data_IF_791708646166
#
_entry.id   IF_791708646166
#
_cell.length_a   1.000
_cell.length_b   1.000
_cell.length_c   1.000
_cell.angle_alpha   90.00
_cell.angle_beta   90.00
_cell.angle_gamma   90.00
#
_symmetry.space_group_name_H-M   'P 1'
#
loop_
_entity.id
_entity.type
_entity.pdbx_description
1 polymer ?
#
# COMPACT_ATOMS: atom_id res chain seq x y z
N UNK A 1 -61.01 12.17 -2.76
CA UNK A 1 -60.63 10.95 -3.05
C UNK A 1 -58.90 10.94 -3.46
N UNK A 2 -58.48 10.45 -2.77
CA UNK A 2 -56.61 11.02 -1.88
C UNK A 2 -56.32 10.03 -3.31
N UNK A 3 -55.38 10.98 -4.20
CA UNK A 3 -54.62 10.82 -5.26
C UNK A 3 -53.81 9.84 -4.85
N UNK A 4 -53.85 8.22 -4.88
CA UNK A 4 -52.75 7.41 -4.78
C UNK A 4 -51.87 7.53 -5.55
N UNK A 5 -51.63 7.95 -6.74
CA UNK A 5 -50.33 8.38 -7.11
C UNK A 5 -49.59 9.28 -6.62
N UNK A 6 -49.82 10.21 -5.94
CA UNK A 6 -49.15 10.90 -5.16
C UNK A 6 -47.93 10.32 -4.03
N UNK A 7 -48.52 10.03 -3.39
CA UNK A 7 -47.64 9.05 -2.00
C UNK A 7 -46.38 8.01 -2.92
N UNK A 8 -46.78 7.35 -3.96
CA UNK A 8 -46.21 6.63 -4.92
C UNK A 8 -44.81 7.19 -5.40
N UNK A 9 -45.37 8.29 -5.90
CA UNK A 9 -44.24 9.29 -6.30
C UNK A 9 -43.20 9.66 -5.22
N UNK A 10 -44.14 9.87 -4.47
CA UNK A 10 -42.87 10.37 -3.45
C UNK A 10 -42.10 9.32 -2.49
N UNK A 11 -43.03 8.22 -2.46
CA UNK A 11 -41.99 6.92 -1.90
C UNK A 11 -40.86 6.34 -3.09
N UNK A 12 -40.99 6.90 -4.71
CA UNK A 12 -40.15 6.93 -5.53
C UNK A 12 -38.82 7.24 -5.76
N UNK A 13 -39.46 8.42 -5.35
CA UNK A 13 -38.03 9.84 -5.08
C UNK A 13 -37.40 9.60 -3.66
N UNK A 14 -38.02 9.54 -3.15
CA UNK A 14 -36.75 8.99 -1.58
C UNK A 14 -36.26 7.66 -1.66
N UNK A 15 -36.80 6.38 -2.45
CA UNK A 15 -35.99 5.07 -3.19
C UNK A 15 -34.51 5.67 -4.00
N UNK A 16 -35.13 6.93 -4.77
CA UNK A 16 -34.02 7.37 -5.75
C UNK A 16 -32.53 7.89 -5.34
N UNK A 17 -33.49 8.64 -4.22
CA UNK A 17 -32.17 9.49 -3.17
C UNK A 17 -31.94 8.90 -1.99
N UNK A 18 -32.19 8.13 -1.80
CA UNK A 18 -31.50 6.98 -0.85
C UNK A 18 -30.69 5.61 -1.28
N UNK A 19 -31.21 5.13 -2.96
CA UNK A 19 -30.26 4.80 -3.81
C UNK A 19 -28.46 5.67 -4.24
N UNK A 20 -29.50 7.12 -4.47
CA UNK A 20 -27.58 8.17 -4.73
C UNK A 20 -27.24 8.50 -3.84
N UNK A 21 -27.40 8.53 -2.63
CA UNK A 21 -26.96 8.64 -1.50
C UNK A 21 -25.83 7.40 -1.31
N UNK A 22 -26.31 6.52 -1.11
CA UNK A 22 -26.07 5.29 -0.52
C UNK A 22 -24.65 4.81 -1.48
N UNK A 23 -24.85 4.62 -2.91
CA UNK A 23 -23.77 4.95 -3.66
C UNK A 23 -22.82 5.59 -4.31
N UNK A 24 -22.91 7.17 -3.48
CA UNK A 24 -22.32 7.80 -3.11
C UNK A 24 -21.31 8.28 -2.53
N UNK A 25 -21.86 7.59 -1.28
CA UNK A 25 -21.35 7.57 0.31
C UNK A 25 -20.39 6.21 0.27
N UNK A 26 -21.16 5.31 -0.73
CA UNK A 26 -20.13 3.92 -0.76
C UNK A 26 -19.19 3.71 -1.60
N UNK A 27 -19.19 4.48 -2.82
CA UNK A 27 -18.05 5.26 -3.42
C UNK A 27 -16.64 5.77 -2.92
N UNK A 28 -16.02 5.15 -2.30
CA UNK A 28 -14.94 5.20 -1.67
C UNK A 28 -13.98 6.12 -2.42
N UNK A 29 -13.79 7.10 -1.99
CA UNK A 29 -13.14 8.46 -2.32
C UNK A 29 -11.53 7.99 -2.10
N UNK A 30 -11.24 7.11 -2.80
CA UNK A 30 -10.12 6.44 -2.91
C UNK A 30 -8.87 7.51 -2.86
N UNK A 31 -8.95 9.06 -2.12
CA UNK A 31 -8.25 9.77 -2.27
C UNK A 31 -6.88 9.50 -2.31
N UNK A 32 -6.07 9.46 -3.16
CA UNK A 32 -4.68 9.10 -2.73
C UNK A 32 -4.03 10.28 -1.84
N UNK A 33 -3.55 9.84 -0.59
CA UNK A 33 -3.14 10.91 0.65
C UNK A 33 -1.93 11.78 0.17
N UNK A 34 -1.14 10.72 -0.53
CA UNK A 34 0.75 11.63 -0.53
C UNK A 34 0.32 11.36 -2.37
N UNK A 35 0.73 12.45 -3.26
CA UNK A 35 1.15 12.59 -4.58
C UNK A 35 1.77 11.36 -5.30
N UNK A 36 2.74 10.71 -4.51
CA UNK A 36 3.37 9.71 -5.69
C UNK A 36 2.65 8.22 -5.42
N UNK A 37 1.44 8.30 -4.53
CA UNK A 37 0.42 7.59 -4.56
C UNK A 37 -0.22 7.28 -6.06
N UNK A 38 -0.68 8.17 -6.69
CA UNK A 38 -1.32 8.68 -8.11
C UNK A 38 -0.31 7.98 -9.14
N UNK A 39 0.90 8.12 -9.21
CA UNK A 39 1.94 7.78 -10.05
C UNK A 39 1.29 5.87 -10.72
N UNK A 40 1.17 5.61 -10.02
CA UNK A 40 0.61 4.21 -9.79
C UNK A 40 -0.38 3.51 -9.05
N UNK A 41 -0.89 2.07 -9.48
CA UNK A 41 -2.09 1.78 -8.59
C UNK A 41 -1.09 1.26 -7.02
N UNK A 42 -2.42 1.97 -6.00
CA UNK A 42 -1.68 1.76 -4.79
C UNK A 42 -2.93 1.98 -3.49
N UNK A 43 -2.88 0.85 -3.05
CA UNK A 43 -3.64 0.47 -1.66
C UNK A 43 -3.60 1.13 -0.79
N UNK A 44 -3.27 1.35 0.36
CA UNK A 44 -3.05 1.83 1.88
C UNK A 44 -4.19 1.33 2.90
N UNK A 45 -3.80 0.95 3.61
CA UNK A 45 -4.75 0.90 4.97
C UNK A 45 -4.22 1.56 6.65
N UNK A 46 -4.72 2.50 7.21
CA UNK A 46 -4.47 3.24 8.25
C UNK A 46 -4.60 2.32 9.46
N UNK A 47 -4.06 1.70 10.44
CA UNK A 47 -4.65 1.50 11.63
C UNK A 47 -4.74 2.50 12.84
N UNK A 48 -5.79 3.60 12.86
CA UNK A 48 -5.74 4.97 13.48
C UNK A 48 -6.11 4.21 15.03
N UNK A 49 -6.74 3.37 15.63
CA UNK A 49 -6.62 2.69 16.79
C UNK A 49 -5.22 2.33 17.72
N UNK A 50 -4.08 2.01 16.60
CA UNK A 50 -2.87 1.72 16.94
C UNK A 50 -1.87 2.63 16.96
N UNK A 51 -0.76 2.49 17.41
CA UNK A 51 0.12 3.29 18.29
C UNK A 51 0.95 3.67 17.05
N UNK A 52 0.45 4.99 16.31
CA UNK A 52 0.99 5.11 14.55
C UNK A 52 1.93 6.13 15.24
N UNK A 53 1.78 7.18 15.99
CA UNK A 53 2.77 8.04 16.01
C UNK A 53 3.95 7.66 16.63
N UNK A 54 3.92 6.56 17.30
CA UNK A 54 5.17 5.96 18.19
C UNK A 54 5.53 5.56 17.12
N UNK A 55 4.86 4.46 16.35
CA UNK A 55 5.58 4.08 15.08
C UNK A 55 7.36 4.95 14.71
N UNK A 56 6.17 6.08 13.63
CA UNK A 56 6.90 7.04 13.25
C UNK A 56 7.79 7.11 13.55
N UNK A 57 8.02 7.47 14.71
CA UNK A 57 8.84 8.24 16.01
C UNK A 57 9.94 7.15 16.08
N UNK A 58 9.63 6.03 15.94
CA UNK A 58 10.48 5.21 16.46
C UNK A 58 11.19 5.08 15.13
N UNK A 59 10.78 5.00 13.85
CA UNK A 59 11.03 4.55 12.87
C UNK A 59 12.14 6.17 12.51
N UNK A 60 11.65 7.41 13.15
CA UNK A 60 12.51 8.54 12.42
C UNK A 60 13.94 8.25 13.65
N UNK A 61 14.06 7.70 14.67
CA UNK A 61 14.80 7.42 15.49
C UNK A 61 15.82 6.31 14.50
N UNK A 62 15.59 5.79 13.52
CA UNK A 62 16.12 4.70 13.24
C UNK A 62 16.23 3.05 13.80
N UNK A 63 15.62 3.12 15.00
CA UNK A 63 14.38 2.19 15.42
C UNK A 63 13.69 1.16 14.68
N UNK A 64 14.14 0.53 13.46
CA UNK A 64 13.86 -0.33 12.97
C UNK A 64 14.39 -1.36 12.77
N UNK A 65 13.76 -2.82 12.05
CA UNK A 65 13.98 -4.17 11.50
C UNK A 65 13.61 -4.38 9.86
N UNK A 66 14.37 -4.66 9.02
CA UNK A 66 14.04 -5.27 7.99
C UNK A 66 13.42 -6.46 7.79
N UNK A 67 12.67 -7.08 7.59
CA UNK A 67 12.09 -8.63 7.07
C UNK A 67 11.67 -8.62 6.00
N UNK A 68 12.15 -9.39 4.41
CA UNK A 68 11.87 -9.38 3.19
C UNK A 68 11.97 -10.93 2.58
N UNK A 69 11.20 -10.26 1.27
CA UNK A 69 10.93 -11.84 0.31
C UNK A 69 10.71 -11.07 -1.17
N UNK A 70 11.06 -11.65 -1.58
CA UNK A 70 10.67 -11.48 -3.32
C UNK A 70 9.82 -13.35 -4.03
N UNK A 71 8.67 -12.97 -4.18
CA UNK A 71 8.42 -13.62 -5.01
C UNK A 71 8.21 -13.67 -6.62
N UNK A 72 8.93 -14.29 -7.05
CA UNK A 72 8.66 -14.81 -8.38
C UNK A 72 7.75 -15.45 -9.00
N UNK A 73 7.88 -15.33 -10.05
CA UNK A 73 6.36 -15.81 -11.18
C UNK A 73 6.88 -17.51 -11.11
N UNK A 74 5.59 -18.31 -11.18
CA UNK A 74 5.40 -19.55 -11.18
C UNK A 74 5.61 -20.10 -12.65
N UNK A 75 4.53 -19.93 -12.74
CA UNK A 75 3.75 -20.56 -13.98
C UNK A 75 5.37 -19.87 -15.58
N UNK A 76 5.05 -18.42 -15.44
CA UNK A 76 6.28 -18.02 -16.53
C UNK A 76 7.23 -17.76 -16.13
N UNK A 77 8.35 -17.67 -16.85
CA UNK A 77 9.90 -17.37 -16.59
C UNK A 77 9.93 -16.32 -16.16
N UNK A 78 10.27 -16.46 -15.06
CA UNK A 78 10.80 -15.32 -13.86
C UNK A 78 11.75 -14.14 -14.52
N UNK A 79 11.43 -12.88 -14.57
CA UNK A 79 12.68 -12.12 -14.86
C UNK A 79 13.25 -11.17 -13.46
N UNK A 80 12.40 -10.95 -12.81
CA UNK A 80 13.32 -10.51 -11.20
C UNK A 80 14.46 -11.27 -10.60
N UNK A 81 14.26 -12.86 -10.77
CA UNK A 81 14.92 -13.75 -10.49
C UNK A 81 16.67 -13.45 -10.78
N UNK A 82 16.62 -13.15 -12.07
CA UNK A 82 18.21 -12.31 -13.14
C UNK A 82 18.66 -11.36 -12.68
N UNK A 83 17.67 -10.26 -11.96
CA UNK A 83 18.17 -9.02 -11.87
C UNK A 83 17.86 -8.22 -10.52
N UNK A 84 17.42 -8.81 -9.27
CA UNK A 84 16.45 -8.79 -8.26
C UNK A 84 17.29 -9.79 -7.01
N UNK A 85 18.12 -9.36 -6.63
CA UNK A 85 18.05 -10.27 -5.35
C UNK A 85 17.82 -9.57 -3.85
N UNK A 86 17.33 -10.13 -2.87
CA UNK A 86 16.44 -9.73 -1.75
C UNK A 86 17.89 -8.86 -1.34
N UNK A 87 18.84 -8.93 -0.85
CA UNK A 87 20.09 -7.99 -0.58
C UNK A 87 20.03 -6.76 -1.20
N UNK A 88 19.58 -6.25 -2.67
CA UNK A 88 19.68 -5.49 -3.27
C UNK A 88 18.18 -4.73 -2.60
N UNK A 89 17.34 -5.74 -2.89
CA UNK A 89 16.01 -4.60 -2.64
C UNK A 89 15.89 -4.49 -1.28
N UNK A 90 16.92 -4.75 0.01
CA UNK A 90 16.74 -4.47 1.18
C UNK A 90 18.09 -3.55 1.69
N UNK A 91 19.01 -3.09 0.74
CA UNK A 91 20.25 -1.88 0.26
C UNK A 91 19.33 -0.74 -0.17
N UNK A 92 18.49 -1.05 -1.20
CA UNK A 92 17.72 0.04 -2.16
C UNK A 92 16.69 0.75 -0.51
N UNK A 93 16.19 -0.07 -0.18
CA UNK A 93 15.05 0.39 0.93
C UNK A 93 15.78 1.18 2.01
N UNK A 94 16.86 0.60 2.70
CA UNK A 94 17.80 1.14 3.39
C UNK A 94 18.48 2.84 2.87
N UNK A 95 19.17 2.65 1.88
CA UNK A 95 19.41 3.85 1.11
C UNK A 95 18.14 4.78 1.22
N UNK A 96 17.16 4.49 0.85
CA UNK A 96 15.68 5.08 0.86
C UNK A 96 15.54 5.93 2.26
N UNK A 97 15.75 4.70 3.32
CA UNK A 97 14.91 5.23 5.10
C UNK A 97 15.84 6.32 5.37
N UNK A 98 17.38 6.20 5.23
CA UNK A 98 18.50 7.02 5.86
C UNK A 98 18.41 8.50 5.25
N UNK A 99 17.16 8.79 4.38
CA UNK A 99 17.06 10.21 3.27
C UNK A 99 16.50 10.78 4.72
N UNK A 100 15.37 9.69 5.23
CA UNK A 100 14.07 10.34 5.89
C UNK A 100 14.34 10.29 7.61
N UNK A 101 15.77 10.01 8.36
CA UNK A 101 16.40 9.81 9.59
C UNK A 101 16.30 11.20 10.45
N UNK A 102 15.87 11.20 11.44
CA UNK A 102 16.05 12.86 11.89
C UNK A 102 17.75 12.83 12.91
N UNK A 103 18.06 11.53 13.43
CA UNK A 103 18.83 11.33 14.38
C UNK A 103 19.19 9.69 14.33
N UNK A 104 20.12 9.53 14.10
CA UNK A 104 20.53 8.11 14.47
C UNK A 104 21.14 7.44 16.05
N UNK A 105 20.19 8.42 16.84
CA UNK A 105 21.11 8.63 18.04
C UNK A 105 19.52 7.31 18.72
N UNK A 106 20.59 5.37 18.59
CA UNK A 106 20.48 4.53 19.14
C UNK A 106 20.33 4.17 20.86
N UNK A 107 19.41 4.78 21.63
CA UNK A 107 19.29 4.34 22.56
C UNK A 107 18.28 4.12 23.01
N UNK A 108 18.55 2.30 23.22
CA UNK A 108 17.42 1.79 23.97
C UNK A 108 16.33 1.74 24.15
N UNK A 109 15.01 1.78 23.13
CA UNK A 109 13.84 1.59 22.80
C UNK A 109 13.66 0.26 22.87
N UNK A 110 13.24 -0.57 23.70
CA UNK A 110 12.24 -1.81 23.67
C UNK A 110 11.66 -2.29 22.60
N UNK A 111 10.99 -1.04 22.21
CA UNK A 111 9.83 -1.48 20.99
C UNK A 111 10.22 -0.40 19.52
N UNK A 112 10.58 -1.51 18.37
CA UNK A 112 11.09 -1.19 17.20
C UNK A 112 10.01 -1.16 16.03
N UNK A 113 9.95 -0.63 15.12
CA UNK A 113 9.06 -0.60 14.08
C UNK A 113 9.52 -2.11 13.15
N UNK A 114 9.00 -2.87 12.92
CA UNK A 114 9.17 -4.16 12.05
C UNK A 114 8.64 -4.09 10.86
N UNK A 115 8.97 -3.77 9.49
CA UNK A 115 8.99 -3.48 7.95
C UNK A 115 9.03 -5.06 7.60
N UNK A 116 7.96 -5.51 7.26
CA UNK A 116 7.79 -6.61 6.42
C UNK A 116 7.09 -6.23 5.71
N UNK A 117 8.30 -6.41 4.13
CA UNK A 117 7.86 -6.23 2.65
C UNK A 117 7.96 -7.08 1.67
N UNK A 118 7.48 -7.73 0.95
CA UNK A 118 7.74 -8.58 -0.13
C UNK A 118 7.74 -7.51 -1.84
N UNK A 119 8.54 -8.33 -2.64
CA UNK A 119 8.84 -7.73 -4.21
C UNK A 119 7.87 -9.05 -4.61
N UNK A 120 6.66 -9.00 -5.35
CA UNK A 120 5.94 -9.95 -5.84
C UNK A 120 6.16 -9.36 -7.18
N UNK A 121 6.66 -10.77 -7.95
CA UNK A 121 6.20 -10.70 -9.81
C UNK A 121 5.00 -11.17 -10.05
N UNK A 122 4.51 -10.50 -11.31
CA UNK A 122 3.16 -10.67 -11.55
C UNK A 122 3.37 -11.93 -12.84
N UNK A 123 2.88 -13.09 -12.46
CA UNK A 123 2.84 -14.28 -13.04
C UNK A 123 1.70 -13.80 -13.95
N UNK A 124 1.71 -13.89 -15.47
CA UNK A 124 1.12 -13.05 -15.80
C UNK A 124 0.48 -14.78 -16.56
N UNK A 125 1.03 -15.43 -16.56
CA UNK A 125 0.50 -16.88 -17.30
C UNK A 125 -0.55 -17.90 -15.92
N UNK A 126 -0.55 -17.48 -14.96
CA UNK A 126 -1.11 -17.83 -13.81
C UNK A 126 -3.10 -17.97 -14.41
N UNK A 127 -3.49 -19.10 -15.01
CA UNK A 127 -4.48 -19.44 -15.05
C UNK A 127 -5.82 -18.88 -14.13
N UNK A 128 -5.08 -18.31 -12.57
CA UNK A 128 -6.49 -17.86 -11.86
C UNK A 128 -6.40 -15.91 -12.42
N UNK A 129 -5.70 -15.75 -13.44
CA UNK A 129 -5.93 -14.16 -13.63
C UNK A 129 -7.33 -13.76 -14.61
N UNK A 130 -7.96 -13.49 -14.56
CA UNK A 130 -9.46 -13.48 -15.51
C UNK A 130 -9.50 -12.39 -16.47
N UNK A 131 -8.72 -11.33 -16.27
CA UNK A 131 -9.02 -10.00 -17.14
C UNK A 131 -7.83 -9.82 -17.16
N UNK A 132 -7.63 -8.88 -18.16
CA UNK A 132 -6.38 -8.07 -19.13
C UNK A 132 -5.89 -7.26 -18.17
N UNK A 133 -6.42 -6.46 -16.77
CA UNK A 133 -6.58 -5.38 -16.23
C UNK A 133 -5.37 -6.37 -15.36
N UNK A 134 -5.11 -7.07 -14.51
CA UNK A 134 -4.88 -8.21 -13.72
C UNK A 134 -3.01 -8.36 -14.33
N UNK A 135 -3.17 -7.86 -16.12
CA UNK A 135 -1.51 -8.59 -16.52
C UNK A 135 -0.81 -7.44 -16.81
N UNK A 136 -0.79 -6.40 -16.39
CA UNK A 136 -0.90 -5.14 -17.05
C UNK A 136 0.42 -4.32 -16.24
N UNK A 137 0.67 -4.45 -14.54
CA UNK A 137 1.89 -4.32 -14.04
C UNK A 137 2.95 -5.17 -14.38
N UNK A 138 3.85 -4.93 -13.66
CA UNK A 138 4.84 -5.63 -13.99
C UNK A 138 5.10 -6.92 -12.23
N UNK A 139 5.07 -6.22 -11.66
CA UNK A 139 4.30 -6.37 -10.39
C UNK A 139 3.71 -5.65 -9.16
N UNK A 140 4.08 -5.58 -7.81
CA UNK A 140 4.27 -4.83 -6.46
C UNK A 140 4.49 -5.20 -5.96
N UNK A 141 4.90 -4.00 -4.62
CA UNK A 141 5.58 -4.23 -3.56
C UNK A 141 4.34 -4.09 -2.36
N UNK A 142 4.66 -4.63 -1.38
CA UNK A 142 3.78 -5.13 -0.48
C UNK A 142 4.56 -4.92 0.75
N UNK A 143 4.02 -4.17 1.70
CA UNK A 143 4.69 -3.45 3.05
C UNK A 143 3.17 -3.19 4.22
N UNK A 144 4.36 -4.09 5.37
CA UNK A 144 3.65 -4.20 6.59
C UNK A 144 3.99 -3.96 7.66
N UNK A 145 4.04 -2.39 7.96
CA UNK A 145 4.29 -1.97 9.28
C UNK A 145 3.93 -2.16 10.63
N UNK A 146 5.11 -2.61 11.74
CA UNK A 146 4.02 -3.19 12.79
C UNK A 146 5.05 -2.62 13.72
N UNK A 147 4.35 -2.10 15.22
CA UNK A 147 4.75 -1.55 16.30
C UNK A 147 4.15 -2.37 17.51
N UNK A 148 5.48 -2.96 18.56
CA UNK A 148 4.91 -4.13 19.20
C UNK A 148 4.12 -4.81 18.74
N UNK A 149 3.84 -6.10 17.94
CA UNK A 149 3.00 -6.95 17.16
C UNK A 149 2.36 -6.53 16.59
N UNK A 150 2.09 -4.98 16.76
CA UNK A 150 0.60 -4.39 15.67
C UNK A 150 0.97 -4.20 14.51
N UNK A 151 -0.02 -4.12 13.68
CA UNK A 151 0.44 -3.81 12.43
C UNK A 151 -0.77 -2.09 12.35
N UNK A 152 0.25 -1.38 12.39
CA UNK A 152 -0.14 0.18 12.61
C UNK A 152 -0.33 0.58 10.70
N UNK A 153 0.38 0.00 10.07
CA UNK A 153 0.01 0.79 8.72
C UNK A 153 0.22 -0.45 7.34
N UNK A 154 -0.43 -0.17 6.27
CA UNK A 154 -0.21 -1.63 5.52
C UNK A 154 -0.25 -0.58 4.18
N UNK A 155 0.50 -1.06 2.69
CA UNK A 155 0.33 -0.59 1.60
C UNK A 155 0.86 -1.44 0.93
N UNK A 156 0.15 -1.37 -0.37
CA UNK A 156 0.60 -2.44 -2.02
C UNK A 156 0.78 -1.25 -2.48
N UNK A 157 1.88 -1.06 -3.50
CA UNK A 157 1.83 -0.33 -4.45
C UNK A 157 2.53 -1.18 -5.94
N UNK A 158 1.66 -0.62 -6.88
CA UNK A 158 2.50 -1.89 -8.23
C UNK A 158 3.42 -0.96 -8.90
N UNK A 159 4.50 -1.60 -9.34
CA UNK A 159 5.40 -1.36 -10.29
C UNK A 159 5.45 -1.90 -11.80
N UNK A 160 5.67 -0.85 -12.53
CA UNK A 160 5.47 -1.06 -13.72
C UNK A 160 5.92 -1.62 -14.98
N UNK A 161 7.58 -1.04 -14.79
CA UNK A 161 8.89 -1.44 -15.06
C UNK A 161 9.13 -3.10 -15.03
N UNK A 162 9.88 -3.98 -16.35
CA UNK A 162 9.88 -5.31 -15.72
C UNK A 162 11.33 -5.42 -15.69
N UNK A 163 11.99 -3.91 -15.41
CA UNK A 163 13.44 -4.68 -15.17
C UNK A 163 13.84 -3.94 -13.54
N UNK A 164 12.42 -3.56 -13.28
CA UNK A 164 12.52 -3.46 -11.89
C UNK A 164 12.76 -1.41 -11.39
N UNK A 165 13.12 -0.91 -12.26
CA UNK A 165 14.03 0.65 -12.47
C UNK A 165 12.96 1.65 -11.61
N UNK A 166 11.79 1.19 -11.84
CA UNK A 166 11.19 2.16 -10.61
C UNK A 166 10.74 1.49 -9.05
N UNK A 167 11.47 0.64 -9.09
CA UNK A 167 11.46 -0.21 -7.40
C UNK A 167 11.68 0.85 -6.46
N UNK A 168 13.11 1.78 -6.69
CA UNK A 168 13.21 3.24 -5.74
C UNK A 168 12.26 4.00 -5.46
N UNK A 169 11.33 4.42 -6.62
CA UNK A 169 10.41 5.47 -6.26
C UNK A 169 9.19 4.91 -5.67
N UNK A 170 9.39 3.84 -5.65
CA UNK A 170 8.11 2.82 -5.14
C UNK A 170 8.09 2.83 -3.70
N UNK A 171 9.32 2.31 -3.37
CA UNK A 171 9.88 2.28 -1.67
C UNK A 171 10.12 3.47 -1.46
N UNK A 172 10.73 4.87 -2.19
CA UNK A 172 10.71 5.57 -1.28
C UNK A 172 8.93 6.50 -1.18
N UNK A 173 7.74 6.27 -2.23
CA UNK A 173 6.43 6.49 -1.92
C UNK A 173 6.26 5.89 -0.81
N UNK A 174 6.39 4.55 -0.44
CA UNK A 174 6.10 3.66 0.92
C UNK A 174 6.37 4.40 2.03
N UNK A 175 7.52 5.01 2.15
CA UNK A 175 8.00 5.20 3.17
C UNK A 175 7.40 7.11 3.57
N UNK A 176 7.60 7.66 2.72
CA UNK A 176 7.33 9.24 2.98
C UNK A 176 5.65 8.85 3.04
N UNK A 177 4.87 7.78 2.36
CA UNK A 177 3.13 7.96 2.69
C UNK A 177 3.59 7.68 4.02
N UNK A 178 3.93 6.48 4.51
CA UNK A 178 4.21 6.06 6.01
C UNK A 178 4.26 7.41 7.03
N UNK A 179 5.09 7.96 6.63
CA UNK A 179 5.70 8.92 7.54
C UNK A 179 5.14 10.17 7.39
N UNK A 180 3.94 10.49 6.23
CA UNK A 180 2.56 11.74 6.43
C UNK A 180 1.56 11.49 6.54
N UNK A 181 1.63 10.19 8.03
CA UNK A 181 0.41 9.99 8.73
C UNK A 181 0.48 10.66 9.72
N UNK A 182 -0.77 11.52 10.17
CA UNK A 182 -0.92 12.49 11.20
C UNK A 182 -1.33 11.94 12.25
#
# INVERSE_FOLDING_TARGET
MFNKIAPIILICLLIFIFYAVFTKASQSTKTKRVECQTKTTTFEKIFVEEPIKEAIKAFKTGNYEINSSIEYSKYMKSHLKDILTKEQSDELLKNIINKYLISMEQKNQDKKVSINYYVYENDKEDSGKKNSEAKKYAGYLMFDFKYDKKLVYKIQIDYMDLDAKDLEDRMDCVINSFLSID
#
